data_IF_536709948010
#
_entry.id   IF_536709948010
#
_cell.length_a   1.000
_cell.length_b   1.000
_cell.length_c   1.000
_cell.angle_alpha   90.00
_cell.angle_beta   90.00
_cell.angle_gamma   90.00
#
_symmetry.space_group_name_H-M   'P 1'
#
loop_
_entity.id
_entity.type
_entity.pdbx_description
1 polymer ?
#
# COMPACT_ATOMS: atom_id res chain seq x y z
N UNK A 1 -4.53 -3.64 4.71
CA UNK A 1 -4.81 -4.96 4.06
C UNK A 1 -5.51 -6.35 4.87
N UNK A 2 -4.40 -6.74 5.81
CA UNK A 2 -5.14 -7.85 6.63
C UNK A 2 -6.22 -8.02 7.19
N UNK A 3 -6.97 -7.04 7.19
CA UNK A 3 -8.28 -6.54 7.59
C UNK A 3 -9.08 -6.99 6.74
N UNK A 4 -8.86 -6.29 5.94
CA UNK A 4 -10.45 -6.62 4.58
C UNK A 4 -9.52 -8.07 4.08
N UNK A 5 -8.70 -8.43 4.09
CA UNK A 5 -7.80 -9.74 3.50
C UNK A 5 -7.44 -10.67 4.52
N UNK A 6 -7.77 -11.02 4.79
CA UNK A 6 -6.78 -12.63 5.87
C UNK A 6 -5.68 -12.43 5.18
N UNK A 7 -4.52 -12.70 6.02
CA UNK A 7 -3.41 -13.35 6.03
C UNK A 7 -2.61 -12.81 4.75
N UNK A 8 -3.11 -11.19 3.73
CA UNK A 8 -2.43 -11.13 2.70
C UNK A 8 -1.63 -10.37 2.91
N UNK A 9 -1.07 -9.76 4.06
CA UNK A 9 0.04 -9.36 4.58
C UNK A 9 0.81 -10.57 5.44
N UNK A 10 1.34 -11.39 5.55
CA UNK A 10 1.86 -12.50 6.59
C UNK A 10 2.80 -12.15 7.44
N UNK A 11 3.58 -10.63 7.08
CA UNK A 11 4.97 -10.26 7.69
C UNK A 11 5.15 -8.83 7.15
N UNK A 12 5.33 -7.95 8.20
CA UNK A 12 5.73 -6.23 8.00
C UNK A 12 6.37 -6.32 9.07
N UNK A 13 7.13 -4.68 9.21
CA UNK A 13 8.31 -4.57 9.70
C UNK A 13 7.57 -3.06 10.54
N UNK A 14 7.72 -2.75 11.73
CA UNK A 14 7.37 -1.73 12.52
C UNK A 14 8.72 -1.04 13.24
N UNK A 15 9.75 -1.69 12.81
CA UNK A 15 10.93 -1.22 13.55
C UNK A 15 12.32 -0.75 12.41
N UNK A 16 13.08 -0.19 12.52
CA UNK A 16 14.44 -0.33 11.38
C UNK A 16 14.30 0.48 10.40
N UNK A 17 14.26 2.12 10.14
CA UNK A 17 14.21 2.91 9.51
C UNK A 17 13.77 2.98 8.16
N UNK A 18 14.20 4.18 7.97
CA UNK A 18 13.62 4.22 6.20
C UNK A 18 13.35 3.11 4.86
N UNK A 19 14.55 2.57 4.79
CA UNK A 19 14.41 1.00 4.38
C UNK A 19 13.43 0.19 4.40
N UNK A 20 12.97 -0.42 5.70
CA UNK A 20 12.04 -1.03 6.10
C UNK A 20 10.74 -0.71 5.99
N UNK A 21 10.53 0.89 5.91
CA UNK A 21 8.69 1.46 5.69
C UNK A 21 8.85 1.31 3.95
N UNK A 22 9.86 1.65 3.51
CA UNK A 22 9.76 1.99 1.89
C UNK A 22 9.31 -0.04 1.57
N UNK A 23 10.00 -0.54 2.12
CA UNK A 23 9.25 -2.28 1.79
C UNK A 23 8.09 -2.60 2.37
N UNK A 24 7.43 -2.04 3.73
CA UNK A 24 6.18 -2.30 4.21
C UNK A 24 5.33 -1.44 2.53
N UNK A 25 5.88 -0.66 2.57
CA UNK A 25 4.44 0.24 0.98
C UNK A 25 5.02 -0.77 0.22
N UNK A 26 5.77 -1.36 -0.58
CA UNK A 26 5.74 -2.42 -1.77
C UNK A 26 5.10 -3.52 -1.15
N UNK A 27 5.49 -4.18 0.04
CA UNK A 27 3.94 -5.37 0.40
C UNK A 27 2.53 -4.93 0.28
N UNK A 28 2.47 -3.28 0.70
CA UNK A 28 0.79 -2.95 0.67
C UNK A 28 0.79 -3.24 -0.87
N UNK A 29 1.11 -2.38 -2.17
CA UNK A 29 1.07 -2.35 -3.21
C UNK A 29 0.48 -3.61 -3.35
N UNK A 30 1.40 -4.69 -3.53
CA UNK A 30 1.68 -6.27 -3.73
C UNK A 30 0.39 -6.57 -3.35
N UNK A 31 -0.53 -6.43 -1.92
CA UNK A 31 -1.57 -7.01 -1.28
C UNK A 31 -2.58 -6.30 -1.91
N UNK A 32 -2.95 -5.01 -2.20
CA UNK A 32 -3.41 -4.00 -2.93
C UNK A 32 -3.90 -4.24 -4.23
N UNK A 33 -2.99 -4.65 -5.28
CA UNK A 33 -2.45 -5.69 -6.45
C UNK A 33 -3.80 -6.60 -6.81
N UNK A 34 -3.26 -7.93 -5.37
CA UNK A 34 -3.83 -8.98 -5.20
C UNK A 34 -5.55 -9.21 -5.18
N UNK A 35 -6.12 -8.18 -4.36
CA UNK A 35 -7.45 -7.91 -4.05
C UNK A 35 -8.05 -7.12 -4.95
N UNK A 36 -7.86 -6.25 -6.18
CA UNK A 36 -7.92 -6.33 -7.56
C UNK A 36 -8.28 -5.25 -7.30
N UNK A 37 -7.73 -4.29 -6.67
CA UNK A 37 -6.87 -2.75 -7.44
C UNK A 37 -6.53 -2.87 -8.43
N UNK A 38 -6.44 -1.85 -9.52
CA UNK A 38 -5.81 -1.78 -10.72
C UNK A 38 -4.64 -0.98 -10.46
N UNK A 39 -3.50 -1.05 -11.48
CA UNK A 39 -2.02 -0.63 -11.25
C UNK A 39 -2.45 0.97 -11.28
N UNK A 40 -2.98 1.62 -11.93
CA UNK A 40 -3.35 2.73 -12.46
C UNK A 40 -3.90 3.71 -11.03
N UNK A 41 -4.68 2.81 -10.18
CA UNK A 41 -5.23 3.39 -8.94
C UNK A 41 -4.19 2.74 -7.61
N UNK A 42 -2.95 2.68 -7.67
CA UNK A 42 -2.16 2.11 -7.13
C UNK A 42 -1.45 3.04 -6.91
N UNK A 43 -0.91 4.02 -5.56
CA UNK A 43 0.22 5.00 -5.39
C UNK A 43 1.93 4.10 -5.48
N UNK A 44 2.58 4.98 -5.93
CA UNK A 44 4.29 4.76 -5.57
C UNK A 44 4.70 5.08 -4.08
N UNK A 45 6.08 4.08 -4.16
CA UNK A 45 6.93 4.33 -3.13
C UNK A 45 6.91 5.38 -2.50
N UNK A 46 7.48 6.50 -4.00
CA UNK A 46 7.78 7.78 -3.50
C UNK A 46 6.63 8.76 -3.41
N UNK A 47 5.29 8.65 -3.49
CA UNK A 47 4.38 9.51 -3.20
C UNK A 47 3.85 9.11 -1.95
N UNK A 48 4.35 8.33 -0.89
CA UNK A 48 3.56 7.90 0.17
C UNK A 48 5.30 8.27 1.00
N UNK A 49 5.99 8.01 0.73
CA UNK A 49 7.33 8.00 1.46
C UNK A 49 8.24 9.37 1.47
N UNK A 50 8.00 10.28 0.06
CA UNK A 50 8.44 10.90 0.23
C UNK A 50 7.39 12.49 -0.15
N UNK A 51 6.29 11.86 0.31
CA UNK A 51 4.60 12.95 0.28
C UNK A 51 4.93 13.68 -1.17
N UNK A 52 5.38 12.78 -2.21
CA UNK A 52 5.31 13.43 -3.43
C UNK A 52 3.96 13.54 -4.33
N UNK A 53 2.97 12.70 -3.86
CA UNK A 53 1.48 12.50 -4.56
C UNK A 53 0.77 11.98 -3.46
N UNK A 54 0.38 12.80 -2.17
CA UNK A 54 -0.69 12.16 -1.36
C UNK A 54 -1.91 11.88 -2.03
N UNK A 55 -2.35 12.94 -3.18
CA UNK A 55 -3.63 12.33 -3.68
C UNK A 55 -3.69 11.17 -4.35
N UNK A 56 -2.64 10.46 -4.63
CA UNK A 56 -2.66 9.25 -5.47
C UNK A 56 -2.84 8.55 -4.22
N UNK A 57 -2.45 8.30 -2.94
CA UNK A 57 -2.25 7.44 -1.82
C UNK A 57 -3.78 7.66 -1.26
N UNK A 58 -4.65 8.76 -1.29
CA UNK A 58 -5.72 9.05 -0.88
C UNK A 58 -7.12 8.16 -1.77
N UNK A 59 -6.86 8.17 -3.17
CA UNK A 59 -7.24 7.56 -4.18
C UNK A 59 -7.29 5.99 -4.11
N UNK A 60 -5.83 5.55 -4.06
CA UNK A 60 -6.05 4.15 -3.56
C UNK A 60 -6.67 3.49 -2.46
N UNK A 61 -6.77 4.48 -1.38
CA UNK A 61 -7.51 4.14 -0.09
C UNK A 61 -8.96 3.89 -0.70
N UNK A 62 -9.37 4.80 -1.41
CA UNK A 62 -10.97 4.99 -1.75
C UNK A 62 -10.93 4.11 -2.38
N UNK A 63 -10.21 3.19 -3.53
CA UNK A 63 -10.65 2.19 -4.18
C UNK A 63 -10.52 0.95 -3.69
N UNK A 64 -9.89 1.02 -2.12
CA UNK A 64 -9.86 -0.16 -1.63
C UNK A 64 -11.42 -0.35 -1.06
N UNK A 65 -11.97 1.31 -0.54
CA UNK A 65 -13.33 0.72 0.27
C UNK A 65 -14.59 0.42 -0.68
N UNK A 66 -14.28 0.48 -1.80
CA UNK A 66 -15.54 0.32 -2.86
C UNK A 66 -15.61 -1.22 -3.59
N UNK A 67 -14.75 -2.58 -2.69
CA UNK A 67 -14.54 -3.68 -3.37
C UNK A 67 -14.91 -4.30 -2.03
#
# INVERSE_FOLDING_TARGET
MNKLQPSSIPKYYTDGGGFRSRENISIFQNAARAYGIPDLQLFQTVDLYEKRNISQVTDCIYALSRQ
#
